data_IF_143485875129
#
_entry.id   IF_143485875129
#
_cell.length_a   1.000
_cell.length_b   1.000
_cell.length_c   1.000
_cell.angle_alpha   90.00
_cell.angle_beta   90.00
_cell.angle_gamma   90.00
#
_symmetry.space_group_name_H-M   'P 1'
#
loop_
_entity.id
_entity.type
_entity.pdbx_description
1 polymer ?
#
# COMPACT_ATOMS: atom_id res chain seq x y z
N UNK A 1 6.50 -12.68 22.68
CA UNK A 1 6.73 -13.67 21.74
C UNK A 1 6.48 -12.67 20.59
N UNK A 2 5.51 -11.85 20.35
CA UNK A 2 5.56 -10.98 18.83
C UNK A 2 6.64 -9.79 18.70
N UNK A 3 7.75 -9.99 19.70
CA UNK A 3 8.77 -9.13 19.44
C UNK A 3 10.09 -10.06 18.30
N UNK A 4 9.59 -11.56 19.20
CA UNK A 4 10.83 -12.57 18.82
C UNK A 4 10.69 -12.47 17.28
N UNK A 5 9.02 -13.59 16.86
CA UNK A 5 9.02 -13.35 15.55
C UNK A 5 8.89 -11.81 14.55
N UNK A 6 8.61 -10.27 14.69
CA UNK A 6 9.18 -9.64 14.02
C UNK A 6 10.60 -9.63 14.32
N UNK A 7 11.44 -9.65 15.18
CA UNK A 7 12.97 -9.61 14.91
C UNK A 7 13.31 -10.83 13.93
N UNK A 8 12.53 -11.60 13.67
CA UNK A 8 13.25 -13.18 13.19
C UNK A 8 12.64 -12.85 11.90
N UNK A 9 11.24 -12.81 11.11
CA UNK A 9 10.53 -11.84 10.06
C UNK A 9 11.74 -10.94 9.39
N UNK A 10 12.35 -9.98 10.12
CA UNK A 10 12.88 -8.73 9.92
C UNK A 10 14.73 -9.00 9.40
N UNK A 11 14.57 -10.06 10.15
CA UNK A 11 16.24 -11.29 9.49
C UNK A 11 16.05 -11.19 8.29
N UNK A 12 14.93 -12.23 8.11
CA UNK A 12 14.31 -13.09 6.78
C UNK A 12 14.56 -12.56 5.65
N UNK A 13 13.62 -10.97 5.52
CA UNK A 13 13.82 -10.00 4.42
C UNK A 13 15.21 -9.63 4.00
N UNK A 14 16.48 -9.68 4.79
CA UNK A 14 17.85 -9.20 4.63
C UNK A 14 18.21 -10.31 2.70
N UNK A 15 17.54 -11.26 2.74
CA UNK A 15 17.86 -11.63 1.32
C UNK A 15 17.12 -11.65 0.21
N UNK A 16 15.62 -11.30 0.63
CA UNK A 16 14.66 -10.84 -0.09
C UNK A 16 14.76 -9.60 -0.93
N UNK A 17 14.01 -9.36 -2.03
CA UNK A 17 14.03 -8.24 -3.31
C UNK A 17 13.66 -7.11 -2.16
N UNK A 18 12.48 -7.62 -0.91
CA UNK A 18 11.16 -6.82 -0.76
C UNK A 18 12.48 -5.63 -0.02
N UNK A 19 13.08 -5.52 0.61
CA UNK A 19 13.87 -4.36 1.50
C UNK A 19 14.68 -3.81 0.26
N UNK A 20 15.18 -3.96 -1.02
CA UNK A 20 15.60 -3.33 -1.80
C UNK A 20 14.56 -2.69 -2.55
N UNK A 21 13.23 -2.98 -3.20
CA UNK A 21 12.46 -2.73 -3.65
C UNK A 21 11.47 -1.88 -2.87
N UNK A 22 11.49 -1.83 -1.52
CA UNK A 22 11.23 -0.45 -0.47
C UNK A 22 11.72 0.44 -0.52
N UNK A 23 12.91 0.83 -0.84
CA UNK A 23 14.40 1.77 -1.29
C UNK A 23 14.20 1.83 -2.42
N UNK A 24 14.82 1.21 -3.85
CA UNK A 24 14.88 1.91 -4.98
C UNK A 24 13.63 2.12 -5.50
N UNK A 25 12.65 1.46 -6.00
CA UNK A 25 11.05 2.36 -6.14
C UNK A 25 10.84 2.72 -6.02
N UNK A 26 10.54 3.80 -4.79
CA UNK A 26 10.23 4.91 -4.44
C UNK A 26 11.11 6.01 -5.08
N UNK A 27 12.19 5.70 -5.19
CA UNK A 27 12.91 7.17 -5.62
C UNK A 27 13.63 7.06 -7.08
N UNK A 28 13.13 5.75 -7.48
CA UNK A 28 13.18 5.76 -8.90
C UNK A 28 11.85 6.54 -9.40
N UNK A 29 10.64 6.26 -8.96
CA UNK A 29 9.16 6.72 -9.21
C UNK A 29 9.34 8.59 -9.12
N UNK A 30 10.25 8.74 -7.89
CA UNK A 30 10.24 10.44 -7.69
C UNK A 30 11.14 11.20 -8.54
N UNK A 31 12.32 10.59 -9.21
CA UNK A 31 13.21 10.92 -9.74
C UNK A 31 12.58 10.86 -11.48
N UNK A 32 11.99 10.17 -11.47
CA UNK A 32 11.23 9.56 -12.74
C UNK A 32 10.47 10.88 -13.32
N UNK A 33 9.59 11.37 -12.21
CA UNK A 33 8.71 12.04 -12.12
C UNK A 33 9.29 13.73 -12.08
N UNK A 34 10.26 13.95 -11.01
CA UNK A 34 11.06 15.46 -11.19
C UNK A 34 11.82 15.37 -12.40
N UNK A 35 12.25 14.32 -13.28
CA UNK A 35 13.03 14.42 -14.42
C UNK A 35 12.31 15.38 -15.46
N UNK A 36 10.73 14.57 -16.04
CA UNK A 36 9.62 14.68 -16.66
C UNK A 36 9.14 16.54 -15.99
N UNK A 37 8.76 16.24 -15.28
CA UNK A 37 8.37 17.64 -14.88
C UNK A 37 9.10 19.01 -14.70
N UNK A 38 10.71 19.06 -14.86
CA UNK A 38 11.43 20.02 -15.22
C UNK A 38 11.25 20.54 -16.75
N UNK A 39 10.86 19.92 -17.53
CA UNK A 39 10.49 20.46 -18.46
C UNK A 39 8.98 20.35 -19.06
N UNK A 40 8.21 19.83 -18.36
CA UNK A 40 6.88 19.77 -18.95
C UNK A 40 5.80 20.75 -18.52
N UNK A 41 5.29 21.38 -19.35
CA UNK A 41 4.28 22.32 -19.19
C UNK A 41 3.21 22.77 -18.77
N UNK A 42 3.18 21.80 -17.65
CA UNK A 42 2.05 21.54 -16.51
C UNK A 42 1.45 22.08 -15.31
N UNK A 43 0.73 22.76 -15.06
CA UNK A 43 0.58 23.75 -13.97
C UNK A 43 1.27 22.80 -12.61
N UNK A 44 1.92 23.41 -11.87
CA UNK A 44 2.18 22.57 -10.47
C UNK A 44 1.06 21.84 -9.71
N UNK A 45 -0.27 22.42 -9.86
CA UNK A 45 -1.28 21.59 -9.01
C UNK A 45 -1.27 19.98 -9.90
N UNK A 46 -1.64 19.95 -11.34
CA UNK A 46 -1.51 18.92 -11.89
C UNK A 46 -0.68 17.96 -12.03
N UNK A 47 0.79 18.34 -12.08
CA UNK A 47 2.28 17.87 -11.36
C UNK A 47 1.80 17.09 -10.40
N UNK A 48 1.43 17.88 -9.30
CA UNK A 48 1.35 17.00 -7.76
C UNK A 48 0.09 15.79 -7.78
N UNK A 49 -0.90 16.39 -8.22
CA UNK A 49 -2.33 15.67 -8.50
C UNK A 49 -1.91 14.14 -9.07
N UNK A 50 -1.01 14.15 -10.40
CA UNK A 50 -0.99 13.11 -11.12
C UNK A 50 0.29 12.58 -10.68
N UNK A 51 1.52 12.71 -10.59
CA UNK A 51 2.08 12.21 -9.54
C UNK A 51 1.73 11.39 -8.37
N UNK A 52 0.31 11.18 -7.31
CA UNK A 52 -0.45 10.69 -6.32
C UNK A 52 -1.29 9.64 -6.79
N UNK A 53 -2.10 9.98 -8.14
CA UNK A 53 -2.28 9.37 -8.76
C UNK A 53 -1.68 7.82 -9.34
N UNK A 54 -0.45 8.33 -10.05
CA UNK A 54 0.10 7.41 -10.69
C UNK A 54 0.76 6.22 -9.15
N UNK A 55 1.26 6.91 -7.96
CA UNK A 55 1.68 6.09 -6.89
C UNK A 55 0.84 5.52 -6.26
N UNK A 56 -0.44 6.46 -6.04
CA UNK A 56 -1.45 5.03 -5.52
C UNK A 56 -2.22 4.01 -6.22
N UNK A 57 -2.18 4.24 -7.69
CA UNK A 57 -3.07 2.96 -8.59
C UNK A 57 -1.85 2.24 -9.03
N UNK A 58 -0.67 2.28 -8.62
CA UNK A 58 0.33 1.14 -8.44
C UNK A 58 0.38 0.02 -7.41
N UNK A 59 -0.05 0.99 -6.18
CA UNK A 59 0.36 -0.05 -4.86
C UNK A 59 -0.54 -1.44 -4.25
N UNK A 60 -1.99 -1.41 -5.16
CA UNK A 60 -2.28 -2.62 -4.95
C UNK A 60 -1.46 -4.06 -6.02
N UNK A 61 -1.08 -3.55 -6.88
CA UNK A 61 -0.01 -4.72 -7.45
C UNK A 61 1.21 -5.10 -6.79
N UNK A 62 1.54 -3.30 -6.06
CA UNK A 62 2.64 -3.96 -5.09
C UNK A 62 2.99 -4.81 -3.76
N UNK A 63 1.49 -4.34 -3.53
CA UNK A 63 1.18 -5.06 -2.46
C UNK A 63 0.87 -7.18 -2.83
N UNK A 64 0.17 -7.13 -3.89
CA UNK A 64 -0.23 -8.61 -4.08
C UNK A 64 1.70 -9.33 -4.09
N UNK A 65 2.73 -8.47 -4.98
CA UNK A 65 3.96 -9.08 -5.44
C UNK A 65 4.55 -9.17 -3.99
N UNK A 66 4.30 -8.51 -2.87
CA UNK A 66 5.14 -8.20 -1.86
C UNK A 66 4.55 -9.33 -0.70
N UNK A 67 3.24 -9.49 -0.50
CA UNK A 67 2.75 -10.46 -0.14
C UNK A 67 2.80 -11.76 -0.49
N UNK A 68 3.13 -12.37 -1.56
CA UNK A 68 3.29 -13.16 -2.43
C UNK A 68 4.76 -13.46 -2.13
N UNK A 69 5.75 -12.63 -2.30
CA UNK A 69 7.10 -13.08 -1.78
C UNK A 69 7.44 -13.22 0.08
N UNK A 70 6.77 -13.00 0.48
CA UNK A 70 6.32 -13.15 1.71
C UNK A 70 5.72 -14.63 2.23
N UNK A 71 4.89 -15.24 1.72
CA UNK A 71 4.21 -16.31 1.58
C UNK A 71 5.02 -17.37 0.60
N UNK A 72 5.81 -17.26 0.06
CA UNK A 72 6.73 -17.78 -0.82
C UNK A 72 7.96 -18.15 0.04
N UNK A 73 8.56 -17.11 0.56
CA UNK A 73 9.69 -17.41 1.37
C UNK A 73 9.10 -18.52 2.73
N UNK A 74 7.90 -18.50 3.38
CA UNK A 74 7.72 -19.50 4.52
C UNK A 74 7.43 -20.25 4.07
N UNK A 75 6.51 -20.97 2.57
CA UNK A 75 6.93 -22.27 2.28
C UNK A 75 7.92 -22.95 1.57
N UNK A 76 8.95 -21.82 0.94
CA UNK A 76 10.60 -22.42 1.03
C UNK A 76 10.98 -22.81 1.99
N UNK A 77 10.86 -22.30 3.09
CA UNK A 77 11.89 -22.02 4.59
C UNK A 77 11.74 -23.40 5.69
N UNK A 78 10.19 -24.16 4.77
CA UNK A 78 9.83 -25.50 5.73
C UNK A 78 8.13 -25.57 5.97
N UNK A 79 7.68 -25.52 4.51
CA UNK A 79 6.73 -25.54 4.22
C UNK A 79 5.60 -25.28 5.42
N UNK A 80 5.30 -23.77 5.76
CA UNK A 80 4.94 -23.34 7.09
C UNK A 80 4.94 -24.23 8.14
N UNK A 81 6.14 -24.86 8.54
CA UNK A 81 6.30 -25.69 9.93
C UNK A 81 6.51 -25.13 10.98
N UNK A 82 6.98 -23.68 11.06
CA UNK A 82 7.27 -22.78 11.97
C UNK A 82 6.32 -21.96 12.09
N UNK A 83 4.95 -21.63 11.41
CA UNK A 83 3.94 -21.34 11.60
C UNK A 83 3.09 -22.19 12.29
N UNK A 84 2.53 -23.32 12.12
CA UNK A 84 1.68 -24.33 12.39
C UNK A 84 1.95 -24.90 13.59
N UNK A 85 3.18 -24.72 13.95
CA UNK A 85 4.08 -25.20 15.55
C UNK A 85 3.64 -24.09 16.33
N UNK A 86 3.53 -22.76 15.82
CA UNK A 86 3.64 -21.64 16.72
C UNK A 86 2.32 -21.96 17.98
N UNK A 87 2.80 -21.62 19.21
CA UNK A 87 1.77 -21.72 20.46
C UNK A 87 0.79 -20.57 19.88
N UNK A 88 0.75 -19.82 19.23
CA UNK A 88 -0.70 -18.88 18.63
C UNK A 88 -0.48 -18.79 16.95
N UNK A 89 -1.21 -19.49 16.29
CA UNK A 89 -1.20 -19.34 14.79
C UNK A 89 -1.25 -17.88 14.25
N UNK A 90 -2.23 -16.74 15.20
CA UNK A 90 -2.25 -15.45 15.24
C UNK A 90 -0.98 -14.37 15.18
N UNK A 91 0.44 -14.57 16.12
CA UNK A 91 0.70 -14.00 15.80
C UNK A 91 2.39 -13.61 14.96
N UNK A 92 2.31 -14.87 14.17
CA UNK A 92 3.29 -15.23 13.19
C UNK A 92 2.68 -14.01 11.92
N UNK A 93 1.40 -14.44 11.51
CA UNK A 93 0.63 -13.64 11.04
C UNK A 93 0.64 -11.91 11.07
N UNK A 94 0.51 -11.81 12.26
CA UNK A 94 0.11 -10.41 13.03
C UNK A 94 1.82 -9.98 12.66
N UNK A 95 2.80 -10.34 12.79
CA UNK A 95 4.13 -10.34 12.83
C UNK A 95 4.14 -9.65 11.01
N UNK A 96 3.78 -10.87 9.91
CA UNK A 96 3.93 -10.52 8.78
C UNK A 96 3.37 -9.18 8.12
N UNK A 97 2.23 -8.88 8.56
CA UNK A 97 1.14 -7.91 8.56
C UNK A 97 2.24 -6.44 8.80
N UNK A 98 2.54 -5.82 10.26
CA UNK A 98 3.42 -5.45 10.67
C UNK A 98 4.71 -4.77 9.98
N UNK A 99 5.36 -5.97 9.55
CA UNK A 99 7.09 -6.13 9.16
C UNK A 99 6.60 -5.53 7.38
N UNK A 100 5.87 -5.70 6.80
CA UNK A 100 4.92 -5.40 5.66
C UNK A 100 4.59 -3.71 5.42
N UNK A 101 3.68 -2.77 6.83
CA UNK A 101 3.28 -2.21 6.69
C UNK A 101 4.78 -1.11 7.18
N UNK A 102 5.16 -1.61 7.89
CA UNK A 102 6.77 -1.29 8.67
C UNK A 102 7.59 -0.34 6.90
N UNK A 103 7.62 -1.39 5.65
CA UNK A 103 8.39 -1.58 4.82
C UNK A 103 7.60 -0.38 3.94
N UNK A 104 6.32 -0.51 3.77
CA UNK A 104 5.64 0.27 3.61
C UNK A 104 5.41 1.66 3.88
N UNK A 105 5.17 1.81 5.02
CA UNK A 105 5.75 3.34 5.63
C UNK A 105 6.51 3.79 5.12
N UNK A 106 7.77 3.10 5.14
CA UNK A 106 9.02 3.67 4.68
C UNK A 106 9.21 4.24 3.20
N UNK A 107 8.57 2.85 2.73
CA UNK A 107 8.52 3.54 1.05
C UNK A 107 7.72 4.67 0.29
N UNK A 108 6.78 4.88 1.54
CA UNK A 108 5.81 6.19 0.84
C UNK A 108 6.28 7.40 1.38
N UNK A 109 6.95 7.20 2.91
CA UNK A 109 7.62 8.43 2.95
C UNK A 109 8.75 9.05 2.11
N UNK A 110 9.86 8.04 1.72
CA UNK A 110 10.38 8.22 1.05
C UNK A 110 10.15 9.02 -0.24
N UNK A 111 8.72 7.92 -0.96
CA UNK A 111 8.56 8.75 -2.03
C UNK A 111 7.97 10.31 -2.46
N UNK A 112 6.85 10.18 -1.24
CA UNK A 112 6.64 11.51 -1.09
C UNK A 112 7.40 12.71 -0.63
N UNK A 113 8.59 12.64 0.26
CA UNK A 113 9.32 13.69 0.54
C UNK A 113 10.66 13.54 -0.67
N UNK A 114 10.93 12.79 -0.85
CA UNK A 114 11.80 12.85 -2.15
C UNK A 114 11.35 13.68 -3.26
N UNK A 115 10.10 13.45 -3.48
CA UNK A 115 9.55 14.03 -4.47
C UNK A 115 9.12 15.32 -4.11
N UNK A 116 8.68 15.72 -2.93
CA UNK A 116 7.87 16.75 -2.50
C UNK A 116 9.52 18.05 -2.41
N UNK A 117 10.58 17.38 -1.66
CA UNK A 117 11.24 18.25 -1.40
C UNK A 117 12.23 19.13 -2.79
N UNK A 118 12.42 17.96 -3.68
CA UNK A 118 12.91 18.34 -4.95
C UNK A 118 11.99 18.99 -5.75
N UNK A 119 10.64 18.66 -5.34
CA UNK A 119 9.43 19.53 -6.67
C UNK A 119 9.99 20.90 -5.83
N UNK A 120 9.39 21.00 -4.72
CA UNK A 120 9.35 22.35 -3.99
C UNK A 120 10.18 23.37 -4.31
N UNK A 121 11.93 23.04 -3.79
CA UNK A 121 13.29 23.25 -3.51
C UNK A 121 14.34 23.51 -5.01
N UNK A 122 13.85 22.58 -5.65
CA UNK A 122 14.47 21.92 -6.64
C UNK A 122 14.07 22.97 -7.84
N UNK A 123 12.47 22.57 -8.12
CA UNK A 123 11.88 22.75 -9.26
C UNK A 123 10.90 24.34 -9.34
N UNK A 124 10.85 24.97 -7.70
CA UNK A 124 10.33 25.81 -7.12
C UNK A 124 8.41 25.85 -6.88
N UNK A 125 7.93 24.72 -7.25
CA UNK A 125 6.34 24.13 -7.61
C UNK A 125 6.12 24.64 -6.04
N UNK A 126 5.07 25.43 -5.63
CA UNK A 126 4.22 25.86 -5.23
C UNK A 126 2.73 25.58 -4.75
N UNK A 127 2.12 23.51 -5.40
CA UNK A 127 1.09 23.47 -5.84
C UNK A 127 0.49 23.38 -4.03
N UNK A 128 1.63 23.23 -2.81
CA UNK A 128 1.40 23.09 -0.98
C UNK A 128 2.61 23.09 -0.55
N UNK A 129 2.52 23.25 0.84
CA UNK A 129 3.30 23.44 1.52
C UNK A 129 3.88 22.37 1.97
N UNK A 130 5.47 22.03 2.33
CA UNK A 130 6.20 20.58 2.82
C UNK A 130 5.56 19.89 3.57
N UNK A 131 4.91 20.38 4.27
CA UNK A 131 3.88 19.62 5.32
C UNK A 131 3.14 18.50 4.63
N UNK A 132 2.25 18.83 3.62
CA UNK A 132 1.31 18.25 2.96
C UNK A 132 1.84 16.76 2.45
N UNK A 133 3.26 16.86 2.06
CA UNK A 133 3.62 15.08 1.74
C UNK A 133 3.74 14.52 2.78
N UNK A 134 4.83 14.46 4.00
CA UNK A 134 4.03 13.40 5.17
C UNK A 134 2.68 12.91 5.25
N UNK A 135 1.84 13.95 5.14
CA UNK A 135 0.60 13.39 5.83
C UNK A 135 -0.45 12.88 4.52
N UNK A 136 0.12 12.94 3.07
CA UNK A 136 -0.43 12.07 1.77
C UNK A 136 0.20 10.74 2.10
N UNK A 137 1.44 10.62 2.18
CA UNK A 137 2.39 9.03 2.62
C UNK A 137 0.89 8.43 4.02
N UNK A 138 0.55 9.48 5.01
CA UNK A 138 0.20 8.65 5.98
C UNK A 138 -1.39 7.84 5.21
N UNK A 139 -2.14 8.91 5.02
CA UNK A 139 -3.55 8.62 3.87
C UNK A 139 -3.34 7.22 3.55
N UNK A 140 -2.02 7.37 2.61
CA UNK A 140 -2.19 6.47 1.51
C UNK A 140 -1.48 4.98 2.17
N UNK A 141 -1.16 5.29 3.36
CA UNK A 141 -0.54 3.83 4.02
C UNK A 141 -1.79 3.41 4.52
N UNK A 142 -2.62 4.01 5.58
CA UNK A 142 -3.87 4.10 6.32
C UNK A 142 -4.48 3.05 5.23
N UNK A 143 -5.00 3.66 3.93
CA UNK A 143 -5.77 2.80 3.02
C UNK A 143 -5.00 2.04 2.39
N UNK A 144 -3.58 1.64 2.51
CA UNK A 144 -3.22 0.24 1.96
C UNK A 144 -3.67 -0.92 2.95
N UNK A 145 -3.99 -0.88 3.90
CA UNK A 145 -4.10 -2.20 5.32
C UNK A 145 -5.09 -3.02 4.81
N UNK A 146 -6.66 -2.59 4.22
CA UNK A 146 -7.65 -3.34 4.01
C UNK A 146 -6.87 -4.43 2.46
N UNK A 147 -5.78 -3.94 2.18
CA UNK A 147 -5.11 -4.30 0.53
C UNK A 147 -3.96 -5.63 1.04
N UNK A 148 -3.56 -5.28 2.36
CA UNK A 148 -2.78 -6.09 2.59
C UNK A 148 -3.17 -7.28 3.31
N UNK A 149 -4.33 -7.01 4.05
CA UNK A 149 -5.30 -7.84 5.08
C UNK A 149 -5.63 -8.51 3.77
N UNK A 150 -6.23 -8.08 3.38
CA UNK A 150 -6.82 -9.44 1.55
C UNK A 150 -5.55 -10.19 0.90
N UNK A 151 -4.67 -9.88 0.46
CA UNK A 151 -3.61 -9.91 -0.42
C UNK A 151 -2.75 -11.04 0.73
N UNK A 152 -2.70 -10.91 1.76
CA UNK A 152 -2.02 -12.24 2.48
C UNK A 152 -2.94 -13.06 2.97
N UNK A 153 -4.22 -13.15 3.05
CA UNK A 153 -5.32 -14.22 2.96
C UNK A 153 -5.37 -14.72 1.85
N UNK A 154 -4.96 -14.39 0.35
CA UNK A 154 -4.49 -15.20 -0.99
C UNK A 154 -3.56 -15.54 -1.04
N UNK A 155 -2.32 -14.72 -0.44
CA UNK A 155 -1.24 -15.64 -0.73
C UNK A 155 -0.88 -17.18 -0.26
N UNK A 156 -1.29 -16.74 1.67
CA UNK A 156 -1.25 -17.86 2.13
C UNK A 156 -2.19 -18.98 2.05
N UNK A 157 -3.22 -18.48 1.34
CA UNK A 157 -4.62 -19.69 1.25
C UNK A 157 -4.47 -20.22 0.22
N UNK A 158 -4.22 -19.99 -1.44
CA UNK A 158 -4.04 -20.09 -2.56
C UNK A 158 -3.21 -20.07 -3.14
N UNK A 159 -2.84 -19.33 -3.78
CA UNK A 159 -1.31 -19.33 -4.28
C UNK A 159 -0.75 -17.81 -4.79
N UNK A 160 0.47 -17.67 -5.03
CA UNK A 160 0.98 -16.32 -4.66
C UNK A 160 0.95 -15.72 -6.34
N UNK A 161 0.76 -16.48 -7.13
CA UNK A 161 -0.09 -16.25 -8.95
C UNK A 161 -1.18 -15.15 -8.54
N UNK A 162 -2.11 -15.77 -7.45
CA UNK A 162 -3.49 -15.52 -7.77
C UNK A 162 -3.71 -14.19 -6.96
N UNK A 163 -2.70 -13.92 -6.07
CA UNK A 163 -2.10 -12.48 -5.37
C UNK A 163 -1.92 -11.46 -6.06
N UNK A 164 -0.76 -11.77 -6.80
CA UNK A 164 0.07 -10.73 -8.00
C UNK A 164 -1.01 -10.82 -9.08
N UNK A 165 -2.01 -11.89 -9.98
CA UNK A 165 -2.91 -11.43 -10.59
C UNK A 165 -4.08 -10.22 -10.34
N UNK A 166 -4.19 -10.83 -9.17
CA UNK A 166 -5.59 -9.21 -8.52
C UNK A 166 -5.22 -8.25 -8.15
N UNK A 167 -3.83 -8.35 -7.88
CA UNK A 167 -3.39 -6.56 -7.67
C UNK A 167 -2.83 -5.97 -9.38
N UNK A 168 -2.43 -6.92 -10.23
CA UNK A 168 -2.55 -6.06 -11.44
C UNK A 168 -3.73 -5.83 -12.12
N UNK A 169 -5.34 -6.74 -11.79
CA UNK A 169 -6.42 -6.39 -11.79
C UNK A 169 -7.24 -4.79 -11.32
N UNK A 170 -6.74 -5.02 -9.67
CA UNK A 170 -7.15 -3.98 -8.66
C UNK A 170 -6.22 -2.89 -9.76
N UNK A 171 -5.20 -2.46 -9.72
CA UNK A 171 -4.42 -1.19 -9.90
C UNK A 171 -4.94 -1.03 -11.40
N UNK A 172 -5.31 -1.49 -12.60
CA UNK A 172 -5.74 -1.39 -13.71
C UNK A 172 -7.21 -1.23 -13.33
N UNK A 173 -8.05 -1.50 -12.49
CA UNK A 173 -9.28 -0.83 -12.05
C UNK A 173 -9.14 0.89 -11.24
N UNK A 174 -8.13 0.92 -10.60
CA UNK A 174 -7.74 1.83 -9.83
C UNK A 174 -7.43 2.93 -10.76
N UNK A 175 -7.13 2.85 -11.77
CA UNK A 175 -6.58 3.79 -13.03
C UNK A 175 -7.91 4.21 -13.82
N UNK A 176 -9.10 3.17 -13.78
CA UNK A 176 -10.25 3.68 -14.52
C UNK A 176 -10.72 4.21 -13.55
N UNK A 177 -11.06 3.92 -12.17
CA UNK A 177 -11.79 4.56 -11.19
C UNK A 177 -11.42 6.51 -11.17
N UNK A 178 -9.85 6.44 -10.69
CA UNK A 178 -9.54 7.70 -11.52
C UNK A 178 -10.39 8.41 -12.51
N UNK A 179 -10.73 8.16 -13.22
CA UNK A 179 -11.86 8.85 -14.28
C UNK A 179 -13.15 9.44 -13.77
N UNK A 180 -14.39 9.89 -14.82
CA UNK A 180 -15.56 9.75 -14.50
C UNK A 180 -16.32 8.86 -14.23
N UNK A 181 -16.03 7.59 -14.29
CA UNK A 181 -16.43 6.41 -14.21
C UNK A 181 -16.35 5.92 -12.32
N UNK A 182 -15.23 6.47 -11.87
CA UNK A 182 -15.28 5.67 -10.61
C UNK A 182 -16.03 6.92 -9.55
N UNK A 183 -16.78 8.22 -9.88
CA UNK A 183 -16.75 9.39 -9.25
C UNK A 183 -17.71 9.32 -8.04
N UNK A 184 -18.87 8.50 -8.32
CA UNK A 184 -19.35 8.35 -7.24
C UNK A 184 -19.56 7.26 -6.20
N UNK A 185 -18.79 6.16 -6.65
CA UNK A 185 -18.69 4.38 -5.88
C UNK A 185 -17.19 4.82 -5.01
N UNK A 186 -15.90 5.30 -5.82
CA UNK A 186 -14.66 4.67 -5.11
C UNK A 186 -15.16 5.21 -3.59
N UNK A 187 -15.79 5.90 -2.88
CA UNK A 187 -15.44 5.57 -1.62
C UNK A 187 -15.89 4.32 -1.08
N UNK A 188 -16.33 3.58 -1.77
CA UNK A 188 -16.23 2.37 -1.26
C UNK A 188 -15.93 1.00 -1.67
N UNK A 189 -14.88 1.57 -2.23
CA UNK A 189 -13.83 0.83 -3.36
C UNK A 189 -12.60 0.47 -2.80
N UNK A 190 -11.95 -0.50 -2.19
CA UNK A 190 -10.70 -0.56 -0.73
C UNK A 190 -9.59 -0.41 -2.22
N UNK A 191 -9.28 -1.06 -3.37
CA UNK A 191 -7.98 -0.89 -4.01
C UNK A 191 -7.96 0.41 -5.12
N UNK A 192 -8.95 1.67 -4.76
CA UNK A 192 -8.75 2.47 -5.23
C UNK A 192 -8.59 4.15 -4.06
N UNK A 193 -8.50 3.63 -3.16
CA UNK A 193 -8.22 4.25 -2.29
C UNK A 193 -6.78 4.79 -2.07
N UNK A 194 -6.40 3.93 -2.31
CA UNK A 194 -4.62 4.51 -2.17
C UNK A 194 -4.57 5.99 -2.72
N UNK A 195 -5.29 5.81 -4.16
CA UNK A 195 -4.52 6.69 -5.39
C UNK A 195 -5.92 8.34 -4.82
N UNK A 196 -7.26 7.88 -4.63
CA UNK A 196 -8.29 8.71 -4.58
C UNK A 196 -8.32 9.36 -3.38
N UNK A 197 -7.51 8.96 -2.48
CA UNK A 197 -7.78 9.48 -1.09
C UNK A 197 -7.34 10.22 -1.15
N UNK A 198 -5.54 10.31 -1.05
CA UNK A 198 -4.78 11.25 -1.15
C UNK A 198 -4.63 12.19 -2.46
N UNK A 199 -5.72 12.27 -3.79
CA UNK A 199 -6.19 12.96 -4.71
C UNK A 199 -6.96 14.10 -3.73
N UNK A 200 -7.68 13.60 -3.05
CA UNK A 200 -9.14 14.40 -2.79
C UNK A 200 -8.75 14.59 -1.18
N UNK A 201 -7.47 14.31 -0.68
CA UNK A 201 -6.68 15.25 0.69
C UNK A 201 -6.19 16.20 -0.08
N UNK A 202 -5.83 15.95 -1.33
CA UNK A 202 -5.30 17.52 -2.19
C UNK A 202 -6.07 17.90 -2.52
N UNK A 203 -7.24 17.80 -3.05
CA UNK A 203 -8.37 19.06 -3.34
C UNK A 203 -8.85 19.64 -1.76
N UNK A 204 -9.01 19.06 -1.27
CA UNK A 204 -9.51 19.97 0.39
C UNK A 204 -8.57 20.17 1.03
N UNK A 205 -7.15 20.02 0.99
CA UNK A 205 -5.72 20.64 1.66
C UNK A 205 -5.83 22.44 0.92
N UNK A 206 -6.50 22.20 -0.61
CA UNK A 206 -6.39 23.51 -1.32
C UNK A 206 -7.72 24.34 -1.06
N UNK A 207 -8.51 23.47 -0.31
CA UNK A 207 -9.62 24.39 -0.16
C UNK A 207 -11.15 24.33 -0.51
N UNK A 208 -11.15 22.88 -1.49
CA UNK A 208 -11.84 22.76 -1.56
C UNK A 208 -13.25 21.57 -0.81
N UNK A 209 -14.24 22.28 -0.62
CA UNK A 209 -15.28 22.08 0.58
C UNK A 209 -16.08 20.73 0.35
N UNK A 210 -16.10 20.61 -0.98
CA UNK A 210 -16.66 18.81 -1.59
C UNK A 210 -15.94 17.87 -1.14
N UNK A 211 -14.47 17.97 -1.68
CA UNK A 211 -13.12 17.09 -1.19
C UNK A 211 -13.40 16.89 0.04
N UNK A 212 -13.27 17.96 0.96
CA UNK A 212 -13.14 17.51 2.13
C UNK A 212 -14.68 16.39 2.79
N UNK A 213 -15.45 16.51 2.33
CA UNK A 213 -16.61 15.49 2.85
C UNK A 213 -17.06 14.62 2.14
N UNK A 214 -16.20 14.32 0.92
CA UNK A 214 -16.26 13.12 0.59
C UNK A 214 -14.31 12.12 0.83
N UNK A 215 -13.65 12.92 1.27
CA UNK A 215 -12.55 12.31 2.70
C UNK A 215 -12.94 11.93 3.42
N UNK A 216 -13.84 12.97 4.22
CA UNK A 216 -14.66 12.40 5.42
C UNK A 216 -15.50 10.68 5.74
N UNK A 217 -15.90 10.76 4.54
CA UNK A 217 -17.13 9.43 4.13
C UNK A 217 -15.93 8.71 3.84
N UNK A 218 -15.19 8.97 2.92
CA UNK A 218 -14.07 7.41 2.80
C UNK A 218 -13.00 7.03 3.55
N UNK A 219 -12.58 8.09 4.36
CA UNK A 219 -11.89 7.40 5.63
C UNK A 219 -12.95 6.83 7.00
N UNK A 220 -14.54 7.09 6.85
CA UNK A 220 -15.31 6.51 7.55
C UNK A 220 -15.15 5.22 7.30
N UNK A 221 -15.70 4.71 6.14
CA UNK A 221 -15.46 3.46 5.33
C UNK A 221 -14.57 2.68 5.42
N UNK A 222 -13.07 3.26 5.36
CA UNK A 222 -12.06 2.63 5.35
C UNK A 222 -11.63 2.45 6.71
N UNK A 223 -11.75 2.95 7.80
CA UNK A 223 -11.84 2.30 9.12
C UNK A 223 -13.01 1.44 9.62
N UNK A 224 -14.08 1.38 9.00
CA UNK A 224 -14.93 0.32 8.67
C UNK A 224 -14.40 -0.77 8.57
N UNK A 225 -13.96 -0.93 7.31
CA UNK A 225 -13.15 -2.39 6.36
C UNK A 225 -12.21 -2.36 7.34
N UNK A 226 -11.15 -1.82 7.81
CA UNK A 226 -10.06 -1.80 8.49
C UNK A 226 -10.42 -2.62 9.78
N UNK A 227 -11.37 -2.16 10.61
CA UNK A 227 -11.40 -2.69 11.59
C UNK A 227 -12.36 -4.47 11.34
N UNK A 228 -13.41 -4.44 10.71
CA UNK A 228 -14.00 -5.91 9.95
C UNK A 228 -13.11 -6.47 9.59
N UNK A 229 -12.12 -6.38 8.33
CA UNK A 229 -11.03 -6.51 7.73
C UNK A 229 -9.99 -7.39 8.97
N UNK A 230 -9.68 -6.74 9.87
CA UNK A 230 -8.59 -7.30 10.73
C UNK A 230 -9.26 -8.00 11.36
N UNK A 231 -10.58 -8.42 12.17
CA UNK A 231 -11.56 -9.47 12.79
C UNK A 231 -10.89 -10.49 11.80
N UNK A 232 -11.67 -10.82 10.95
CA UNK A 232 -11.82 -12.09 9.73
C UNK A 232 -10.88 -12.14 9.32
N UNK A 233 -9.24 -11.10 8.98
CA UNK A 233 -7.75 -11.81 8.85
C UNK A 233 -7.46 -12.77 10.17
N UNK A 234 -7.81 -12.40 12.06
CA UNK A 234 -7.65 -12.78 12.68
C UNK A 234 -8.20 -14.18 12.90
N UNK A 235 -9.37 -14.41 12.76
CA UNK A 235 -10.28 -15.59 12.65
C UNK A 235 -10.03 -16.95 11.87
N UNK A 236 -9.37 -16.05 10.73
CA UNK A 236 -8.72 -17.04 9.31
C UNK A 236 -7.50 -17.42 9.84
N UNK A 237 -6.94 -16.64 10.37
CA UNK A 237 -5.42 -16.79 11.13
C UNK A 237 -5.20 -18.07 11.86
N UNK A 238 -6.24 -17.73 13.16
CA UNK A 238 -6.60 -18.85 14.19
C UNK A 238 -6.97 -20.14 13.45
N UNK A 239 -7.67 -20.23 12.40
CA UNK A 239 -8.27 -21.65 11.52
C UNK A 239 -7.27 -21.96 11.02
N UNK A 240 -6.44 -21.26 10.19
CA UNK A 240 -5.10 -21.43 8.87
C UNK A 240 -4.65 -23.12 9.52
N UNK A 241 -4.43 -24.42 8.82
CA UNK A 241 -3.88 -25.30 9.15
C UNK A 241 -2.64 -25.70 7.23
N UNK A 242 -2.07 -24.51 6.79
CA UNK A 242 -1.43 -24.80 6.05
C UNK A 242 -1.98 -24.61 4.83
N UNK A 243 -1.58 -24.34 3.70
CA UNK A 243 -1.83 -24.69 2.19
C UNK A 243 -2.11 -25.57 1.71
N UNK A 244 -3.44 -25.70 1.29
CA UNK A 244 -3.77 -27.04 1.00
C UNK A 244 -2.67 -27.23 -0.82
N UNK A 245 -2.10 -28.65 -0.77
CA UNK A 245 -1.61 -28.77 -2.32
C UNK A 245 -2.53 -29.58 -2.90
N UNK A 246 -2.90 -28.83 -4.12
CA UNK A 246 -3.68 -29.50 -5.17
C UNK A 246 -2.92 -30.35 -5.85
N UNK A 247 -2.94 -31.61 -5.78
CA UNK A 247 -2.22 -33.10 -6.37
C UNK A 247 -2.95 -32.75 -7.98
#
# INVERSE_FOLDING_TARGET
MLLYYLKADFLKTKHLSIRSAHIFLPILIALIFIAYYSYAPWEDYIKVNVYYQVLGMTLPFLIGVFCAIIAEQEQTAGHFQMMLMSTSKVIPFLSKLLILLFFCTGALLLASLIFGIIFQFGLYGKAVDILFYPFAAIIMLVSCIPLYLLHLIISFQFNNGLSISLGIVESVLSALFLTGLGEYIWKYVPFVWPARMVTTFFAAYNGEITANKELQIAISFDFFVIIFGTIIYFIWAYRWEGKKIAD
#
